data_IF_009420569097
#
_entry.id   IF_009420569097
#
_cell.length_a   1.000
_cell.length_b   1.000
_cell.length_c   1.000
_cell.angle_alpha   90.00
_cell.angle_beta   90.00
_cell.angle_gamma   90.00
#
_symmetry.space_group_name_H-M   'P 1'
#
loop_
_entity.id
_entity.type
_entity.pdbx_description
1 polymer ?
#
# COMPACT_ATOMS: atom_id res chain seq x y z
N UNK A 1 -8.88 0.10 8.20
CA UNK A 1 -10.08 -0.44 9.26
C UNK A 1 -9.82 0.17 10.53
N UNK A 2 -8.47 0.41 10.87
CA UNK A 2 -8.35 1.41 12.08
C UNK A 2 -9.39 2.98 12.35
N UNK A 3 -9.48 3.19 10.96
CA UNK A 3 -10.22 4.55 10.67
C UNK A 3 -11.41 5.02 10.39
N UNK A 4 -12.19 3.22 10.77
CA UNK A 4 -13.62 3.05 10.19
C UNK A 4 -14.38 3.19 11.65
N UNK A 5 -16.06 3.30 11.73
CA UNK A 5 -16.34 3.38 12.70
C UNK A 5 -17.32 1.88 12.54
N UNK A 6 -17.51 1.54 13.61
CA UNK A 6 -17.74 0.09 14.36
C UNK A 6 -19.15 -0.53 13.23
N UNK A 7 -20.07 0.60 12.55
CA UNK A 7 -21.11 0.49 12.33
C UNK A 7 -20.97 -0.12 10.54
N UNK A 8 -20.05 0.34 9.97
CA UNK A 8 -19.42 -0.32 8.66
C UNK A 8 -18.67 -1.83 8.86
N UNK A 9 -18.02 -1.41 9.53
CA UNK A 9 -17.53 -2.74 9.76
C UNK A 9 -18.39 -4.03 10.11
N UNK A 10 -19.36 -3.87 10.87
CA UNK A 10 -20.04 -5.06 11.09
C UNK A 10 -21.04 -5.75 9.83
N UNK A 11 -21.40 -4.62 9.23
CA UNK A 11 -21.50 -4.98 7.52
C UNK A 11 -20.67 -5.86 7.16
N UNK A 12 -19.48 -5.87 7.45
CA UNK A 12 -18.26 -6.85 6.41
C UNK A 12 -18.31 -8.30 7.09
N UNK A 13 -17.17 -9.10 5.99
CA UNK A 13 -17.00 -10.47 6.94
C UNK A 13 -15.77 -10.46 7.82
N UNK A 14 -15.44 -9.41 8.47
CA UNK A 14 -14.77 -9.53 9.54
C UNK A 14 -14.84 -10.12 10.45
N UNK A 15 -14.09 -10.94 10.64
CA UNK A 15 -13.66 -12.23 11.97
C UNK A 15 -14.73 -11.46 13.25
N UNK A 16 -15.52 -12.18 13.98
CA UNK A 16 -16.11 -11.76 15.50
C UNK A 16 -15.17 -11.26 15.99
N UNK A 17 -14.16 -12.22 16.62
CA UNK A 17 -12.99 -11.89 17.40
C UNK A 17 -12.26 -10.49 16.95
N UNK A 18 -12.19 -10.15 15.81
CA UNK A 18 -11.59 -8.69 15.31
C UNK A 18 -12.33 -7.75 15.45
N UNK A 19 -13.82 -7.96 15.38
CA UNK A 19 -14.80 -6.36 15.98
C UNK A 19 -14.63 -6.27 16.93
N UNK A 20 -14.47 -7.50 18.26
CA UNK A 20 -14.47 -6.99 19.46
C UNK A 20 -13.55 -6.47 20.09
N UNK A 21 -12.66 -6.75 19.69
CA UNK A 21 -10.83 -5.74 19.47
C UNK A 21 -11.30 -4.26 18.93
N UNK A 22 -11.72 -4.25 17.57
CA UNK A 22 -11.72 -3.28 16.92
C UNK A 22 -12.77 -2.33 18.02
N UNK A 23 -14.00 -2.61 18.18
CA UNK A 23 -14.64 -1.96 19.23
C UNK A 23 -13.93 -1.46 20.72
N UNK A 24 -13.38 -2.24 20.81
CA UNK A 24 -12.56 -1.48 22.10
C UNK A 24 -11.35 -0.66 21.98
N UNK A 25 -10.97 -0.41 20.56
CA UNK A 25 -9.78 0.40 20.13
C UNK A 25 -10.00 1.78 20.41
N UNK A 26 -8.71 2.29 21.18
CA UNK A 26 -8.93 3.72 21.41
C UNK A 26 -8.04 4.44 20.41
N UNK A 27 -7.98 4.14 19.38
CA UNK A 27 -6.89 5.09 18.09
C UNK A 27 -7.88 5.81 17.31
N UNK A 28 -7.45 6.78 17.92
CA UNK A 28 -8.53 7.57 16.90
C UNK A 28 -7.47 9.40 15.83
N UNK A 29 -6.24 8.36 15.76
CA UNK A 29 -5.15 9.17 14.83
C UNK A 29 -4.31 7.94 13.98
N UNK A 30 -4.69 8.41 12.71
CA UNK A 30 -3.52 7.21 12.04
C UNK A 30 -3.09 8.29 11.08
N UNK A 31 -1.40 7.75 11.22
CA UNK A 31 -0.38 8.48 10.54
C UNK A 31 -0.11 7.45 9.09
N UNK A 32 -0.14 7.81 8.06
CA UNK A 32 0.78 6.72 7.39
C UNK A 32 2.00 7.65 6.66
N UNK A 33 3.14 7.11 6.42
CA UNK A 33 4.22 7.51 6.50
C UNK A 33 4.90 6.86 5.37
N UNK A 34 5.18 8.23 4.26
CA UNK A 34 5.66 7.75 2.89
C UNK A 34 7.34 7.97 2.89
N UNK A 35 7.86 7.11 2.71
CA UNK A 35 9.64 7.52 2.63
C UNK A 35 10.07 8.33 1.78
N UNK A 36 9.70 9.16 0.59
CA UNK A 36 9.29 9.52 -0.42
C UNK A 36 7.96 10.17 -0.79
N UNK A 37 8.20 11.04 -1.72
CA UNK A 37 7.24 12.27 -2.09
C UNK A 37 6.15 11.90 -2.65
N UNK A 38 5.05 12.83 -2.65
CA UNK A 38 3.66 12.49 -3.12
C UNK A 38 3.63 12.07 -4.18
N UNK A 39 4.70 12.04 -5.24
CA UNK A 39 4.61 11.30 -7.30
C UNK A 39 4.77 10.00 -6.81
N UNK A 40 5.61 9.73 -5.72
CA UNK A 40 6.14 8.32 -5.41
C UNK A 40 4.83 7.19 -4.50
N UNK A 41 3.44 7.21 -4.68
CA UNK A 41 2.84 6.70 -4.30
C UNK A 41 2.52 5.67 -4.54
N UNK A 42 2.21 4.54 -3.84
CA UNK A 42 1.91 2.75 -4.68
C UNK A 42 0.52 2.91 -4.57
N UNK A 43 -0.43 3.51 -3.97
CA UNK A 43 -1.86 3.43 -3.73
C UNK A 43 -2.62 4.17 -5.04
N UNK A 44 -3.87 3.51 -5.16
CA UNK A 44 -4.53 3.55 -6.34
C UNK A 44 -5.85 5.33 -6.05
N UNK A 45 -6.39 5.33 -7.09
CA UNK A 45 -7.35 6.99 -6.52
C UNK A 45 -8.29 6.23 -6.13
N UNK A 46 -9.03 5.50 -6.28
CA UNK A 46 -10.23 4.19 -5.67
C UNK A 46 -10.15 4.34 -4.11
N UNK A 47 -8.86 3.95 -4.01
CA UNK A 47 -8.57 3.45 -2.21
C UNK A 47 -8.38 4.70 -1.23
N UNK A 48 -7.50 6.07 -2.42
CA UNK A 48 -7.43 7.24 -1.59
C UNK A 48 -9.39 8.06 -1.56
N UNK A 49 -10.09 8.05 -2.66
CA UNK A 49 -11.44 8.68 -2.34
C UNK A 49 -11.86 7.74 -1.76
N UNK A 50 -11.84 6.64 -1.01
CA UNK A 50 -12.81 6.00 -0.21
C UNK A 50 -12.41 6.64 1.38
N UNK A 51 -10.69 6.47 1.51
CA UNK A 51 -10.29 7.06 2.51
C UNK A 51 -10.63 8.80 3.08
N UNK A 52 -10.78 9.42 1.65
CA UNK A 52 -10.58 10.87 1.68
C UNK A 52 -12.86 11.07 2.36
N UNK A 53 -13.40 9.81 1.79
CA UNK A 53 -14.96 9.97 1.83
C UNK A 53 -15.23 8.90 3.23
N UNK A 54 -14.50 8.77 4.32
CA UNK A 54 -14.93 7.76 5.13
C UNK A 54 -15.67 8.16 6.12
N UNK A 55 -16.92 7.62 6.37
CA UNK A 55 -17.92 8.37 7.80
C UNK A 55 -16.75 8.82 8.73
N UNK A 56 -17.04 9.81 9.56
CA UNK A 56 -16.64 9.92 10.95
C UNK A 56 -15.24 9.72 11.08
N UNK A 57 -14.47 9.91 9.72
CA UNK A 57 -13.04 10.38 9.73
C UNK A 57 -12.40 11.47 9.03
N UNK A 58 -11.91 12.22 9.18
CA UNK A 58 -11.53 13.28 8.68
C UNK A 58 -10.21 12.95 8.16
N UNK A 59 -9.54 13.40 6.75
CA UNK A 59 -8.11 13.19 6.13
C UNK A 59 -7.70 14.64 6.35
N UNK A 60 -6.11 14.32 6.26
CA UNK A 60 -5.55 15.71 5.18
C UNK A 60 -4.11 15.07 5.12
N UNK A 61 -3.22 15.62 4.04
CA UNK A 61 -2.02 15.44 3.29
C UNK A 61 -1.44 16.45 3.80
N UNK A 62 0.11 16.47 4.23
CA UNK A 62 1.35 17.12 4.48
C UNK A 62 1.95 17.17 4.24
N UNK A 63 2.45 18.37 3.06
CA UNK A 63 3.60 18.07 2.37
C UNK A 63 4.57 19.46 2.75
N UNK A 64 6.01 19.23 2.37
CA UNK A 64 6.79 20.57 2.33
C UNK A 64 6.43 21.08 1.15
N UNK A 65 6.84 22.64 1.22
CA UNK A 65 6.97 23.47 -0.34
C UNK A 65 7.70 23.04 -1.55
N UNK A 66 8.49 22.03 -0.67
CA UNK A 66 9.78 21.63 -2.10
C UNK A 66 8.85 20.35 -2.61
N UNK A 67 8.02 19.54 -2.01
CA UNK A 67 7.52 18.54 -2.93
C UNK A 67 6.02 19.29 -3.49
N UNK A 68 5.65 20.21 -2.90
CA UNK A 68 4.26 20.53 -3.81
C UNK A 68 4.95 21.14 -4.91
N UNK A 69 6.04 21.93 -4.69
CA UNK A 69 6.48 22.68 -6.00
C UNK A 69 6.91 21.78 -7.11
N UNK A 70 7.66 20.21 -6.76
CA UNK A 70 7.87 19.69 -7.64
C UNK A 70 6.49 18.66 -7.96
N UNK A 71 5.52 18.48 -7.76
CA UNK A 71 4.31 18.01 -7.95
C UNK A 71 3.45 19.04 -8.82
N UNK A 72 3.57 20.11 -8.56
CA UNK A 72 2.60 20.94 -9.61
C UNK A 72 3.44 20.67 -11.11
N UNK A 73 4.92 21.03 -10.49
CA UNK A 73 5.96 21.32 -11.91
C UNK A 73 5.73 19.92 -12.96
N UNK A 74 4.99 18.82 -12.46
CA UNK A 74 4.99 17.39 -12.79
C UNK A 74 3.59 17.41 -13.25
N UNK A 75 2.39 17.70 -12.88
CA UNK A 75 1.11 17.02 -12.99
C UNK A 75 0.86 17.69 -14.76
N UNK A 76 1.39 18.37 -15.10
CA UNK A 76 1.60 18.30 -16.72
C UNK A 76 1.72 17.33 -17.98
N UNK A 77 2.95 16.40 -17.05
CA UNK A 77 3.64 15.80 -17.96
C UNK A 77 3.42 14.35 -17.67
N UNK A 78 2.41 13.90 -16.60
CA UNK A 78 2.00 12.97 -16.12
C UNK A 78 0.97 12.07 -16.93
N UNK A 79 0.95 10.78 -16.98
CA UNK A 79 0.06 9.94 -17.25
C UNK A 79 -1.61 10.48 -16.48
N UNK A 80 -2.54 10.07 -17.92
CA UNK A 80 -3.51 10.41 -16.92
C UNK A 80 -3.91 9.88 -15.54
N UNK A 81 -4.33 8.57 -15.82
CA UNK A 81 -4.68 8.00 -14.18
C UNK A 81 -3.26 8.15 -13.23
N UNK A 82 -2.41 9.08 -13.02
CA UNK A 82 -1.82 9.34 -12.19
C UNK A 82 -1.71 10.70 -11.87
N UNK A 83 -1.81 11.53 -12.81
CA UNK A 83 -2.43 13.08 -12.93
C UNK A 83 -3.21 13.01 -11.75
N UNK A 84 -4.56 12.11 -11.84
CA UNK A 84 -5.84 12.85 -11.31
C UNK A 84 -5.33 11.77 -10.04
N UNK A 85 -5.08 11.09 -9.76
CA UNK A 85 -4.53 10.65 -7.99
C UNK A 85 -3.39 12.05 -7.32
N UNK A 86 -2.42 12.46 -8.21
CA UNK A 86 -2.04 13.30 -7.55
C UNK A 86 -2.28 14.54 -7.29
N UNK A 87 -3.32 14.77 -8.53
CA UNK A 87 -4.60 16.05 -8.48
C UNK A 87 -5.41 16.27 -6.85
N UNK A 88 -6.13 14.79 -6.56
CA UNK A 88 -6.66 14.37 -5.05
C UNK A 88 -5.62 14.83 -3.96
N UNK A 89 -4.32 14.02 -4.35
CA UNK A 89 -3.75 14.51 -2.96
C UNK A 89 -3.71 15.41 -2.37
N UNK A 90 -3.27 16.60 -4.10
CA UNK A 90 -3.05 18.24 -3.68
C UNK A 90 -4.30 19.28 -3.36
N UNK A 91 -5.39 18.34 -3.36
CA UNK A 91 -6.38 19.60 -3.13
C UNK A 91 -7.23 19.19 -2.01
N UNK A 92 -6.23 17.92 -1.04
CA UNK A 92 -6.51 17.87 0.19
C UNK A 92 -5.58 18.04 1.30
N UNK A 93 -4.19 18.64 0.48
CA UNK A 93 -3.17 19.30 1.34
C UNK A 93 -4.21 20.47 2.67
N UNK A 94 -3.59 19.97 3.40
CA UNK A 94 -3.78 21.21 5.02
C UNK A 94 -5.57 21.30 4.85
N UNK A 95 -6.47 20.61 4.49
CA UNK A 95 -7.75 20.16 4.83
C UNK A 95 -7.61 20.26 6.21
N UNK A 96 -8.61 21.25 6.79
CA UNK A 96 -8.55 21.53 8.40
C UNK A 96 -9.01 20.21 8.80
N UNK A 97 -8.79 20.07 9.97
CA UNK A 97 -9.69 19.52 10.76
C UNK A 97 -11.14 19.18 10.90
N UNK A 98 -11.65 18.53 9.59
CA UNK A 98 -12.93 18.79 9.78
C UNK A 98 -13.60 17.76 11.38
N UNK A 99 -14.22 18.16 12.04
CA UNK A 99 -14.60 17.92 13.30
C UNK A 99 -15.59 16.73 13.17
N UNK A 100 -14.15 15.44 13.43
CA UNK A 100 -14.46 14.02 12.98
C UNK A 100 -13.76 13.37 14.51
N UNK A 101 -14.58 12.03 14.70
CA UNK A 101 -14.17 11.61 16.17
C UNK A 101 -12.82 10.81 15.68
N UNK A 102 -12.35 10.69 14.19
CA UNK A 102 -11.17 10.44 14.02
C UNK A 102 -10.28 10.65 12.76
N UNK A 103 -9.27 10.50 12.25
CA UNK A 103 -7.99 11.41 11.76
C UNK A 103 -7.26 10.59 10.88
N UNK A 104 -7.18 10.86 9.62
CA UNK A 104 -5.83 9.82 8.95
C UNK A 104 -5.14 11.37 8.52
N UNK A 105 -4.06 10.70 8.25
CA UNK A 105 -2.69 12.04 7.74
C UNK A 105 -1.75 11.31 7.23
N UNK A 106 -1.24 12.07 5.84
CA UNK A 106 -0.44 10.93 4.78
C UNK A 106 0.96 12.10 5.50
N UNK A 107 2.00 11.55 5.99
CA UNK A 107 3.36 12.31 5.91
C UNK A 107 4.28 11.47 4.60
N UNK A 108 4.74 12.82 4.26
CA UNK A 108 5.83 12.48 2.97
C UNK A 108 7.27 12.74 3.37
N UNK A 109 8.70 11.99 2.46
CA UNK A 109 9.64 12.30 3.03
C UNK A 109 10.21 12.63 4.42
N UNK A 110 9.97 12.02 5.43
CA UNK A 110 10.06 12.24 6.89
C UNK A 110 11.46 10.42 6.62
N UNK A 111 12.31 11.64 6.42
CA UNK A 111 14.10 10.51 7.15
C UNK A 111 13.27 10.79 8.25
N UNK A 112 14.07 9.68 9.43
CA UNK A 112 14.15 9.86 10.75
C UNK A 112 15.07 10.23 11.30
N UNK A 113 14.71 11.91 11.54
CA UNK A 113 14.88 13.11 12.26
C UNK A 113 14.08 13.63 12.77
N UNK A 114 12.86 13.30 13.36
CA UNK A 114 11.71 13.40 13.82
C UNK A 114 11.02 12.34 14.70
N UNK A 115 11.07 12.48 15.61
CA UNK A 115 10.25 11.23 16.79
C UNK A 115 8.79 11.64 16.70
N UNK A 116 7.66 10.40 16.22
CA UNK A 116 6.40 10.38 16.61
C UNK A 116 5.75 9.93 17.04
N UNK A 117 4.85 10.26 18.35
CA UNK A 117 4.48 9.65 19.63
C UNK A 117 3.69 8.79 18.87
N UNK A 118 3.80 7.42 18.98
CA UNK A 118 2.96 6.36 18.62
C UNK A 118 2.64 5.34 19.42
N UNK A 119 1.19 4.84 20.02
CA UNK A 119 0.90 3.75 20.61
C UNK A 119 0.92 2.37 19.40
N UNK A 120 1.05 2.34 18.52
CA UNK A 120 1.09 1.04 17.71
C UNK A 120 1.60 1.71 16.43
N UNK A 121 2.81 0.61 15.70
CA UNK A 121 3.27 0.82 14.47
C UNK A 121 3.19 -0.36 13.92
N UNK A 122 2.84 -0.19 12.61
CA UNK A 122 2.32 -1.13 11.60
C UNK A 122 3.63 -0.90 10.28
N UNK A 123 4.51 -2.03 9.84
CA UNK A 123 5.31 -1.67 8.71
C UNK A 123 4.63 -2.16 7.71
N UNK A 124 4.30 -1.51 6.56
CA UNK A 124 3.69 -1.63 5.25
C UNK A 124 4.18 -2.05 4.21
N UNK A 125 5.86 -2.42 3.81
CA UNK A 125 6.28 -1.50 3.07
C UNK A 125 6.99 -3.21 2.11
N UNK A 126 6.14 -4.18 1.87
CA UNK A 126 5.96 -4.91 0.84
C UNK A 126 5.92 -6.27 1.51
N UNK A 127 6.09 -7.12 0.94
CA UNK A 127 5.96 -8.85 0.98
C UNK A 127 7.48 -9.19 0.38
N UNK A 128 7.77 -10.26 0.92
CA UNK A 128 9.00 -11.16 0.58
C UNK A 128 8.53 -12.53 -0.08
N UNK A 129 8.93 -13.40 -0.91
CA UNK A 129 9.26 -14.44 -1.39
C UNK A 129 10.11 -15.27 -0.29
N UNK A 130 9.23 -16.31 0.03
CA UNK A 130 10.28 -17.38 0.66
C UNK A 130 10.23 -18.49 0.12
N UNK A 131 11.56 -19.23 0.02
CA UNK A 131 11.98 -19.90 -0.97
C UNK A 131 11.69 -20.98 -0.37
N UNK A 132 11.15 -22.09 -1.47
CA UNK A 132 10.54 -23.32 -1.08
C UNK A 132 11.66 -24.19 -1.01
N UNK A 133 11.50 -25.13 0.32
CA UNK A 133 12.77 -26.35 0.40
C UNK A 133 12.36 -27.19 -1.07
N UNK A 134 14.10 -27.66 -1.49
CA UNK A 134 14.05 -27.88 -3.27
C UNK A 134 13.80 -27.52 -4.03
N UNK A 135 13.71 -26.27 -4.45
CA UNK A 135 13.58 -25.22 -5.12
C UNK A 135 14.51 -24.39 -5.47
N UNK A 136 15.19 -24.27 -6.75
CA UNK A 136 16.08 -23.25 -6.55
C UNK A 136 16.00 -21.52 -6.58
N UNK A 137 16.70 -21.20 -5.56
CA UNK A 137 16.58 -19.96 -5.87
C UNK A 137 17.53 -19.22 -5.80
N UNK A 138 17.73 -17.72 -6.12
CA UNK A 138 18.49 -16.63 -6.33
C UNK A 138 18.88 -16.35 -5.56
N UNK A 139 19.94 -15.00 -5.02
CA UNK A 139 20.85 -14.29 -4.07
C UNK A 139 19.89 -13.80 -3.49
N UNK A 140 18.62 -13.12 -4.18
CA UNK A 140 17.59 -12.82 -3.21
C UNK A 140 16.31 -13.66 -2.64
N UNK A 141 16.51 -14.36 -2.87
CA UNK A 141 15.40 -15.80 -2.21
C UNK A 141 14.29 -15.77 -2.95
N UNK A 142 14.37 -15.24 -4.72
CA UNK A 142 13.39 -15.50 -5.39
C UNK A 142 13.68 -17.02 -6.09
N UNK A 143 12.28 -17.52 -6.89
CA UNK A 143 12.76 -18.52 -7.41
C UNK A 143 13.05 -18.45 -8.50
N UNK A 144 14.31 -19.10 -8.90
CA UNK A 144 15.46 -19.02 -10.10
C UNK A 144 14.32 -19.43 -11.29
N UNK A 145 13.84 -18.66 -12.23
CA UNK A 145 13.05 -19.19 -13.12
C UNK A 145 13.98 -18.94 -14.84
N UNK A 146 13.49 -20.43 -15.26
CA UNK A 146 13.97 -20.55 -16.52
C UNK A 146 13.45 -19.87 -17.66
N UNK A 147 12.10 -19.35 -17.39
CA UNK A 147 11.27 -17.98 -18.60
C UNK A 147 9.94 -17.91 -17.32
N UNK A 148 8.82 -17.11 -18.12
CA UNK A 148 7.97 -16.32 -17.24
C UNK A 148 7.16 -17.41 -15.94
N UNK A 149 7.22 -18.66 -16.59
CA UNK A 149 6.68 -19.61 -15.95
C UNK A 149 6.68 -21.30 -15.50
N UNK A 150 8.06 -21.31 -15.99
CA UNK A 150 8.92 -22.11 -15.36
C UNK A 150 10.00 -22.50 -14.97
N UNK A 151 10.20 -22.84 -13.62
CA UNK A 151 11.27 -22.79 -12.88
C UNK A 151 12.68 -23.85 -13.42
N UNK A 152 13.80 -23.17 -12.78
CA UNK A 152 14.74 -23.63 -13.64
C UNK A 152 15.94 -24.63 -12.69
N UNK A 153 15.12 -26.00 -13.21
CA UNK A 153 15.35 -27.21 -11.98
C UNK A 153 17.05 -27.80 -12.69
N UNK A 154 17.66 -28.54 -12.07
CA UNK A 154 18.74 -28.76 -12.17
C UNK A 154 19.05 -30.42 -11.82
N UNK A 155 17.83 -30.99 -11.56
CA UNK A 155 17.78 -32.53 -11.16
C UNK A 155 17.98 -32.66 -12.54
N UNK A 156 18.35 -34.60 -12.69
CA UNK A 156 18.22 -35.74 -13.83
C UNK A 156 17.17 -35.62 -14.15
N UNK A 157 15.98 -35.62 -13.43
CA UNK A 157 14.45 -36.08 -13.90
C UNK A 157 13.83 -35.23 -14.68
N UNK A 158 13.03 -36.11 -15.48
CA UNK A 158 11.78 -35.35 -15.85
C UNK A 158 10.71 -34.66 -15.73
N UNK A 159 10.92 -34.49 -14.27
CA UNK A 159 9.63 -33.30 -14.06
C UNK A 159 10.14 -31.74 -13.74
N UNK A 160 9.07 -31.33 -14.66
CA UNK A 160 8.94 -29.99 -14.86
C UNK A 160 8.62 -29.17 -13.95
N UNK A 161 8.63 -27.98 -13.28
CA UNK A 161 8.30 -26.94 -12.09
C UNK A 161 7.78 -26.27 -13.16
N UNK A 162 6.52 -25.08 -12.40
CA UNK A 162 6.26 -24.15 -13.05
C UNK A 162 5.81 -23.23 -11.68
N UNK A 163 6.01 -21.95 -11.87
CA UNK A 163 5.03 -21.17 -10.83
C UNK A 163 4.65 -20.03 -11.43
N UNK A 164 3.61 -19.47 -10.61
CA UNK A 164 2.84 -17.99 -11.59
C UNK A 164 2.77 -17.55 -10.27
N UNK A 165 2.53 -16.05 -10.54
CA UNK A 165 1.99 -14.81 -9.55
C UNK A 165 3.21 -14.45 -8.77
N UNK A 166 2.85 -13.86 -7.78
CA UNK A 166 3.73 -13.39 -6.64
C UNK A 166 4.81 -14.18 -6.13
N UNK A 167 5.01 -15.67 -6.32
CA UNK A 167 6.16 -16.77 -5.88
C UNK A 167 6.83 -16.95 -7.11
N UNK A 168 6.53 -16.49 -8.65
CA UNK A 168 7.23 -16.49 -9.28
C UNK A 168 7.96 -14.92 -9.93
N UNK A 169 7.34 -14.36 -9.39
CA UNK A 169 7.51 -12.45 -10.04
C UNK A 169 7.27 -11.30 -8.63
N UNK A 170 8.03 -10.70 -8.35
CA UNK A 170 7.90 -9.43 -7.30
C UNK A 170 6.66 -8.85 -6.89
N UNK A 171 6.18 -8.89 -5.74
CA UNK A 171 4.68 -8.69 -5.26
C UNK A 171 4.58 -7.22 -5.65
N UNK A 172 4.07 -6.97 -6.65
CA UNK A 172 3.71 -6.48 -7.13
C UNK A 172 2.35 -6.07 -8.03
N UNK A 173 1.27 -4.25 -7.79
CA UNK A 173 0.38 -4.92 -9.02
C UNK A 173 -1.16 -5.71 -8.39
N UNK A 174 -2.37 -5.37 -8.63
CA UNK A 174 -3.49 -5.87 -8.66
C UNK A 174 -3.39 -6.85 -8.96
N UNK A 175 -4.67 -8.25 -8.31
CA UNK A 175 -5.15 -9.17 -8.47
C UNK A 175 -5.34 -9.24 -10.22
N UNK A 176 -5.91 -8.39 -11.33
CA UNK A 176 -6.09 -7.97 -12.93
C UNK A 176 -4.30 -8.50 -13.63
N UNK A 177 -3.54 -7.82 -12.86
CA UNK A 177 -2.16 -7.99 -13.14
C UNK A 177 -1.84 -9.53 -13.03
N UNK A 178 -2.15 -10.18 -12.18
CA UNK A 178 -1.61 -11.79 -11.84
C UNK A 178 -2.57 -12.46 -13.13
N UNK A 179 -3.46 -12.01 -13.85
CA UNK A 179 -3.88 -12.65 -14.78
C UNK A 179 -3.26 -12.98 -16.06
N UNK A 180 -2.74 -11.92 -16.24
CA UNK A 180 -1.96 -11.74 -17.19
C UNK A 180 -0.75 -12.45 -17.52
N UNK A 181 -0.42 -13.78 -17.42
CA UNK A 181 0.65 -14.55 -17.79
C UNK A 181 0.99 -14.01 -19.15
N UNK A 182 2.27 -13.67 -18.81
CA UNK A 182 2.78 -13.30 -20.60
C UNK A 182 3.09 -14.43 -21.29
N UNK A 183 2.16 -14.94 -22.03
CA UNK A 183 2.44 -15.86 -23.07
C UNK A 183 3.85 -15.83 -23.97
#
# INVERSE_FOLDING_TARGET
MLSSGMGRLCETDIPAPILDTLSKSQIRHVTIIGRRGPLDVSFTIKELREQITLPGCSFSVNIDDSDLSAANNSLPSLPRPRKRLVELLLDNINSGKKKAERHCQLLFRRVPTKSIRCGLLLYCIGFENVALDGLPADENGQLKMLDTVRVKTTGSGNARVYATGWCAHTPRGIIANTQVCHS
#
